data_IF_821874356474
#
_entry.id   IF_821874356474
#
_cell.length_a   1.000
_cell.length_b   1.000
_cell.length_c   1.000
_cell.angle_alpha   90.00
_cell.angle_beta   90.00
_cell.angle_gamma   90.00
#
_symmetry.space_group_name_H-M   'P 1'
#
loop_
_entity.id
_entity.type
_entity.pdbx_description
1 polymer ?
#
# COMPACT_ATOMS: atom_id res chain seq x y z
N UNK A 1 7.10 -0.68 27.37
CA UNK A 1 7.20 -1.00 26.17
C UNK A 1 7.36 0.32 25.34
N UNK A 2 8.23 0.96 24.69
CA UNK A 2 8.38 2.32 24.12
C UNK A 2 8.14 1.65 22.65
N UNK A 3 6.52 1.88 22.35
CA UNK A 3 6.14 1.60 20.88
C UNK A 3 6.50 2.67 19.70
N UNK A 4 7.67 2.10 19.65
CA UNK A 4 8.47 3.18 18.50
C UNK A 4 6.95 3.52 17.35
N UNK A 5 6.92 4.47 17.39
CA UNK A 5 5.92 5.26 16.65
C UNK A 5 6.71 5.55 15.38
N UNK A 6 7.71 5.01 14.86
CA UNK A 6 8.73 5.38 13.60
C UNK A 6 7.28 5.05 12.73
N UNK A 7 7.43 6.39 11.88
CA UNK A 7 7.08 6.08 11.11
C UNK A 7 7.79 6.57 9.57
N UNK A 8 7.47 6.00 8.26
CA UNK A 8 8.15 6.28 6.91
C UNK A 8 7.44 6.89 5.93
N UNK A 9 8.02 7.84 5.17
CA UNK A 9 7.46 8.08 3.85
C UNK A 9 7.04 7.20 3.01
N UNK A 10 6.08 6.83 2.45
CA UNK A 10 5.88 5.77 1.39
C UNK A 10 4.89 6.92 0.51
N UNK A 11 5.14 6.79 -0.87
CA UNK A 11 4.38 6.67 -2.23
C UNK A 11 3.55 5.50 -2.51
N UNK A 12 2.24 5.92 -2.48
CA UNK A 12 1.56 4.50 -3.30
C UNK A 12 0.89 4.80 -4.41
N UNK A 13 1.14 4.36 -5.52
CA UNK A 13 0.55 4.66 -6.69
C UNK A 13 -0.18 3.34 -7.11
N UNK A 14 -1.54 4.14 -7.69
CA UNK A 14 -2.02 3.13 -7.71
C UNK A 14 -2.45 3.63 -9.37
N UNK A 15 -2.17 2.50 -10.38
CA UNK A 15 -2.83 2.13 -11.99
C UNK A 15 -4.21 1.61 -12.08
N UNK A 16 -5.02 2.53 -12.04
CA UNK A 16 -6.65 2.07 -12.59
C UNK A 16 -6.82 2.99 -13.74
N UNK A 17 -8.29 3.46 -13.87
CA UNK A 17 -8.68 3.84 -14.48
C UNK A 17 -8.01 5.77 -14.82
N UNK A 18 -7.39 6.40 -13.89
CA UNK A 18 -5.91 7.13 -14.24
C UNK A 18 -5.24 6.61 -12.78
N UNK A 19 -3.89 6.70 -13.21
CA UNK A 19 -2.79 6.67 -12.06
C UNK A 19 -3.16 7.94 -11.13
N UNK A 20 -3.18 7.19 -9.90
CA UNK A 20 -3.43 7.81 -8.72
C UNK A 20 -1.83 7.90 -8.02
N UNK A 21 -1.73 9.04 -7.25
CA UNK A 21 -0.29 8.70 -6.42
C UNK A 21 -0.51 9.82 -5.25
N UNK A 22 -0.35 8.60 -4.09
CA UNK A 22 -0.74 9.14 -2.79
C UNK A 22 0.79 9.15 -1.79
N UNK A 23 1.07 9.53 -1.16
CA UNK A 23 2.12 10.29 -0.18
C UNK A 23 1.57 10.17 1.10
N UNK A 24 1.74 9.20 1.81
CA UNK A 24 1.41 8.63 3.15
C UNK A 24 2.62 8.64 4.33
N UNK A 25 2.45 8.63 5.44
CA UNK A 25 3.18 8.62 6.55
C UNK A 25 2.74 7.20 7.25
N UNK A 26 3.58 6.25 6.58
CA UNK A 26 2.96 4.52 7.14
C UNK A 26 4.06 4.51 8.20
N UNK A 27 3.37 3.66 9.07
CA UNK A 27 3.97 3.16 10.31
C UNK A 27 4.86 1.99 10.22
N UNK A 28 5.97 2.18 9.98
CA UNK A 28 7.38 0.81 10.00
C UNK A 28 7.04 -0.40 10.16
N UNK A 29 5.87 -0.89 10.93
CA UNK A 29 5.63 -1.94 10.97
C UNK A 29 4.28 -2.50 10.22
N UNK A 30 3.47 -1.58 9.12
CA UNK A 30 2.59 -1.70 8.27
C UNK A 30 3.62 -1.62 6.92
N UNK A 31 4.33 -1.37 6.66
CA UNK A 31 5.50 -0.84 5.60
C UNK A 31 6.16 -2.01 5.69
N UNK A 32 6.79 -2.90 6.58
CA UNK A 32 7.38 -3.87 6.25
C UNK A 32 6.36 -5.43 6.53
N UNK A 33 5.18 -5.08 6.83
CA UNK A 33 4.06 -6.24 6.68
C UNK A 33 3.32 -5.81 5.09
N UNK A 34 3.62 -4.78 4.24
CA UNK A 34 3.59 -4.37 2.94
C UNK A 34 4.65 -5.40 2.40
N UNK A 35 6.18 -5.32 2.34
CA UNK A 35 6.82 -5.79 2.30
C UNK A 35 7.17 -7.71 1.83
N UNK A 36 6.51 -7.73 3.04
CA UNK A 36 6.20 -9.28 3.03
C UNK A 36 5.40 -9.60 2.12
N UNK A 37 4.55 -9.13 2.23
CA UNK A 37 3.13 -9.62 1.01
C UNK A 37 3.77 -9.24 -0.22
N UNK A 38 3.92 -8.54 -0.94
CA UNK A 38 5.14 -8.29 -1.96
C UNK A 38 5.87 -9.91 -2.30
N UNK A 39 6.25 -9.70 -1.52
CA UNK A 39 7.33 -10.66 -1.51
C UNK A 39 7.13 -12.50 -1.40
N UNK A 40 5.56 -12.22 -1.10
CA UNK A 40 4.64 -13.24 -0.96
C UNK A 40 4.55 -14.49 -2.12
N UNK A 41 4.40 -15.54 -1.98
CA UNK A 41 3.93 -16.62 -3.02
C UNK A 41 2.35 -16.13 -3.15
N UNK A 42 1.48 -15.37 -2.78
CA UNK A 42 0.23 -15.29 -2.89
C UNK A 42 -0.02 -15.15 -3.87
N UNK A 43 -1.22 -15.41 -4.31
CA UNK A 43 -1.46 -14.62 -6.37
C UNK A 43 -1.82 -13.34 -5.86
N UNK A 44 -2.02 -12.78 -7.16
CA UNK A 44 -1.74 -11.50 -7.28
C UNK A 44 -3.21 -10.77 -6.89
N UNK A 45 -3.97 -11.20 -7.14
CA UNK A 45 -5.68 -10.93 -6.43
C UNK A 45 -5.74 -10.72 -4.67
N UNK A 46 -4.66 -11.68 -3.89
CA UNK A 46 -5.08 -11.90 -2.65
C UNK A 46 -3.93 -10.82 -2.19
N UNK A 47 -2.27 -10.50 -3.04
CA UNK A 47 -1.38 -8.88 -2.71
C UNK A 47 -2.41 -8.03 -2.85
N UNK A 48 -3.42 -7.78 -3.72
CA UNK A 48 -3.88 -6.22 -4.02
C UNK A 48 -5.06 -5.85 -2.69
N UNK A 49 -5.65 -7.41 -2.14
CA UNK A 49 -6.77 -6.79 -1.05
C UNK A 49 -5.73 -6.95 -0.42
N UNK A 50 -4.35 -7.61 0.34
CA UNK A 50 -4.25 -6.87 1.44
C UNK A 50 -3.23 -5.94 1.13
N UNK A 51 -2.90 -5.00 0.31
CA UNK A 51 -2.12 -3.71 0.04
C UNK A 51 -3.57 -3.07 0.17
N UNK A 52 -4.64 -3.29 -0.80
CA UNK A 52 -5.75 -2.48 -0.18
C UNK A 52 -6.58 -2.25 1.29
N UNK A 53 -6.18 -3.19 1.87
CA UNK A 53 -6.12 -3.42 2.97
C UNK A 53 -5.45 -2.17 4.39
N UNK A 54 -4.25 -2.58 3.51
CA UNK A 54 -3.44 -1.62 4.52
C UNK A 54 -3.63 0.25 3.82
N UNK A 55 -3.76 -0.10 2.26
CA UNK A 55 -3.86 1.69 2.10
C UNK A 55 -5.01 2.25 2.22
N UNK A 56 -6.16 1.83 2.66
CA UNK A 56 -7.07 1.61 3.51
C UNK A 56 -7.11 2.17 4.72
N UNK A 57 -6.36 1.86 5.58
CA UNK A 57 -5.85 2.31 6.83
C UNK A 57 -5.64 3.84 6.77
N UNK A 58 -4.35 4.54 5.80
CA UNK A 58 -3.61 5.14 5.49
C UNK A 58 -4.97 6.09 4.70
N UNK A 59 -6.12 6.24 4.76
CA UNK A 59 -7.13 7.00 3.88
C UNK A 59 -6.60 7.05 3.09
N UNK A 60 -6.04 6.19 1.85
CA UNK A 60 -6.68 6.28 0.33
C UNK A 60 -7.24 5.42 0.50
N UNK A 61 -8.31 5.62 0.28
CA UNK A 61 -9.83 5.53 -1.00
C UNK A 61 -10.91 6.16 -0.79
N UNK A 62 -11.98 6.86 -1.92
CA UNK A 62 -12.72 6.84 -2.10
C UNK A 62 -13.32 5.00 -3.33
N UNK A 63 -14.08 4.21 -2.16
CA UNK A 63 -13.77 3.29 -2.75
C UNK A 63 -14.40 2.86 -4.13
N UNK A 64 -15.48 3.88 -4.82
CA UNK A 64 -16.09 3.64 -5.65
C UNK A 64 -15.70 4.19 -7.50
N UNK A 65 -14.52 4.22 -7.36
CA UNK A 65 -13.60 4.79 -8.51
C UNK A 65 -12.13 4.51 -8.31
N UNK A 66 -12.06 2.91 -8.01
CA UNK A 66 -10.83 1.89 -7.90
C UNK A 66 -11.34 0.54 -8.74
N UNK A 67 -11.46 0.20 -9.58
CA UNK A 67 -11.54 -0.79 -10.31
C UNK A 67 -10.73 -1.59 -10.32
N UNK A 68 -10.00 -2.50 -9.24
CA UNK A 68 -8.33 -3.15 -9.37
C UNK A 68 -8.30 -4.63 -9.85
N UNK A 69 -8.79 -4.29 -11.08
CA UNK A 69 -8.90 -5.63 -12.25
C UNK A 69 -7.78 -6.55 -11.94
N UNK A 70 -6.39 -6.12 -11.77
CA UNK A 70 -4.90 -6.92 -11.95
C UNK A 70 -3.98 -6.54 -10.53
N UNK A 71 -3.31 -7.36 -10.37
CA UNK A 71 -2.09 -7.44 -9.39
C UNK A 71 -1.17 -6.25 -8.96
N UNK A 72 -0.99 -6.11 -10.38
CA UNK A 72 0.29 -4.55 -11.06
C UNK A 72 -0.26 -3.14 -10.62
N UNK A 73 -1.75 -2.80 -10.36
CA UNK A 73 -2.49 -1.93 -10.09
C UNK A 73 -1.90 -0.95 -9.15
N UNK A 74 -1.43 -1.97 -8.04
CA UNK A 74 -0.68 -1.16 -6.89
C UNK A 74 0.91 -0.81 -6.23
N UNK A 75 1.81 0.15 -6.75
CA UNK A 75 3.08 0.00 -6.10
C UNK A 75 3.11 0.59 -4.89
N UNK A 76 4.14 0.37 -4.25
CA UNK A 76 4.38 1.18 -2.85
C UNK A 76 5.91 1.62 -2.94
N UNK A 77 6.12 2.79 -2.65
CA UNK A 77 7.73 3.06 -3.05
C UNK A 77 8.21 3.95 -1.68
N UNK A 78 9.32 3.45 -0.77
CA UNK A 78 9.61 4.37 0.40
C UNK A 78 10.30 5.61 -0.24
N UNK A 79 10.02 6.98 0.36
CA UNK A 79 10.24 8.42 0.20
C UNK A 79 11.59 8.46 1.38
N UNK A 80 12.66 8.47 1.21
CA UNK A 80 13.27 9.37 2.21
C UNK A 80 14.07 7.94 2.70
N UNK A 81 15.49 7.96 3.05
CA UNK A 81 16.40 7.11 4.16
C UNK A 81 16.73 8.06 5.39
#
# INVERSE_FOLDING_TARGET
MVENNKTVKVKIVADVSATCNYIVDMNEEDYRKFEVIIDSQMTSREINNAILGIACKYGIYDMDNIDIEEPEDIECHRIGA
#
